data_IF_647342317024
#
_entry.id   IF_647342317024
#
_cell.length_a   1.000
_cell.length_b   1.000
_cell.length_c   1.000
_cell.angle_alpha   90.00
_cell.angle_beta   90.00
_cell.angle_gamma   90.00
#
_symmetry.space_group_name_H-M   'P 1'
#
loop_
_entity.id
_entity.type
_entity.pdbx_description
1 polymer ?
#
# COMPACT_ATOMS: atom_id res chain seq x y z
N UNK A 1 -20.16 4.75 56.75
CA UNK A 1 -21.18 4.79 55.65
C UNK A 1 -20.98 5.83 54.42
N UNK A 2 -20.26 5.38 53.58
CA UNK A 2 -19.97 6.81 52.47
C UNK A 2 -19.20 5.83 51.49
N UNK A 3 -19.50 4.92 50.66
CA UNK A 3 -18.43 4.82 49.76
C UNK A 3 -18.71 6.33 48.66
N UNK A 4 -17.00 6.53 48.06
CA UNK A 4 -16.37 7.02 46.94
C UNK A 4 -16.03 6.67 45.93
N UNK A 5 -16.64 5.93 44.94
CA UNK A 5 -16.29 4.82 43.79
C UNK A 5 -16.11 5.60 42.83
N UNK A 6 -14.63 5.21 42.06
CA UNK A 6 -14.28 5.69 40.62
C UNK A 6 -13.60 6.85 40.36
N UNK A 7 -12.73 6.55 38.73
CA UNK A 7 -12.35 5.06 37.95
C UNK A 7 -11.43 5.33 37.79
N UNK A 8 -10.34 4.02 37.46
CA UNK A 8 -9.04 4.26 36.83
C UNK A 8 -9.12 4.23 34.98
N UNK A 9 -8.76 4.96 35.23
CA UNK A 9 -8.14 5.18 33.80
C UNK A 9 -7.50 4.44 33.31
N UNK A 10 -7.65 3.44 31.92
CA UNK A 10 -7.11 2.45 31.18
C UNK A 10 -6.41 3.60 30.50
N UNK A 11 -5.08 3.50 31.03
CA UNK A 11 -4.01 3.73 29.82
C UNK A 11 -4.03 3.45 28.96
N UNK A 12 -4.47 4.49 27.86
CA UNK A 12 -4.89 3.99 26.44
C UNK A 12 -3.20 3.21 25.92
N UNK A 13 -2.90 2.44 25.85
CA UNK A 13 -1.30 1.63 25.09
C UNK A 13 -1.31 2.11 23.90
N UNK A 14 -1.02 2.85 23.59
CA UNK A 14 -0.31 3.10 21.84
C UNK A 14 0.36 2.17 21.45
N UNK A 15 -0.11 0.98 20.81
CA UNK A 15 0.83 0.14 20.39
C UNK A 15 1.78 0.67 19.46
N UNK A 16 2.61 1.19 19.85
CA UNK A 16 3.51 1.87 18.63
C UNK A 16 3.90 0.10 18.16
N UNK A 17 3.40 0.18 17.01
CA UNK A 17 3.90 -0.97 16.35
C UNK A 17 5.34 -0.83 15.93
N UNK A 18 6.17 -1.12 16.31
CA UNK A 18 7.80 -1.27 16.26
C UNK A 18 7.63 -2.34 14.64
N UNK A 19 8.41 -1.60 13.86
CA UNK A 19 8.53 -2.25 12.66
C UNK A 19 9.68 -2.91 12.83
N UNK A 20 9.31 -4.47 12.02
CA UNK A 20 10.29 -5.46 12.12
C UNK A 20 11.57 -5.68 11.82
N UNK A 21 12.41 -6.23 12.30
CA UNK A 21 14.13 -5.87 11.44
C UNK A 21 13.64 -6.15 9.65
N UNK A 22 12.77 -7.39 9.62
CA UNK A 22 12.92 -7.62 8.26
C UNK A 22 11.75 -6.75 7.52
N UNK A 23 11.18 -5.45 7.77
CA UNK A 23 10.36 -4.76 7.09
C UNK A 23 11.68 -3.28 6.52
N UNK A 24 11.25 -3.46 5.28
CA UNK A 24 12.28 -3.19 3.87
C UNK A 24 11.86 -1.13 4.26
N UNK A 25 12.81 -0.49 4.25
CA UNK A 25 13.60 0.90 4.58
C UNK A 25 12.21 1.79 3.89
N UNK A 26 11.72 2.57 4.72
CA UNK A 26 10.50 3.21 4.68
C UNK A 26 9.31 2.65 4.61
N UNK A 27 8.64 1.16 4.53
CA UNK A 27 7.55 0.55 4.42
C UNK A 27 6.68 0.90 5.74
N UNK A 28 5.78 1.18 5.58
CA UNK A 28 4.60 1.31 6.00
C UNK A 28 3.94 0.28 6.56
N UNK A 29 3.44 0.15 7.99
CA UNK A 29 2.00 -0.55 8.38
C UNK A 29 0.60 -0.81 7.78
N UNK A 30 0.32 -1.83 7.26
CA UNK A 30 -0.85 -1.66 6.84
C UNK A 30 -2.32 -1.81 7.80
N UNK A 31 -3.19 -1.52 7.96
CA UNK A 31 -4.36 -1.46 8.88
C UNK A 31 -4.38 -2.95 9.58
N UNK A 32 -4.44 -4.14 8.87
CA UNK A 32 -4.50 -5.61 9.25
C UNK A 32 -3.22 -5.98 9.68
N UNK A 33 -2.28 -5.34 9.86
CA UNK A 33 -0.72 -5.80 10.06
C UNK A 33 -0.22 -6.21 8.34
N UNK A 34 1.20 -6.65 8.87
CA UNK A 34 1.98 -6.35 7.67
C UNK A 34 2.73 -4.96 7.21
N UNK A 35 3.76 -5.26 6.60
CA UNK A 35 4.51 -4.34 5.56
C UNK A 35 5.09 -4.34 4.74
N UNK A 36 4.32 -2.55 3.89
CA UNK A 36 4.94 -2.69 2.59
C UNK A 36 5.74 -1.15 1.96
N UNK A 37 6.45 -1.89 1.42
CA UNK A 37 7.39 -0.21 1.28
C UNK A 37 6.86 0.37 -0.40
N UNK A 38 5.91 1.41 0.06
CA UNK A 38 5.36 2.49 -1.13
C UNK A 38 6.46 3.50 -1.73
N UNK A 39 6.60 3.12 -2.93
CA UNK A 39 8.25 3.89 -3.34
C UNK A 39 7.43 4.93 -4.62
N UNK A 40 8.31 5.88 -5.57
CA UNK A 40 8.38 6.40 -6.59
C UNK A 40 9.63 5.31 -7.55
N UNK A 41 9.37 4.98 -8.69
CA UNK A 41 10.29 4.44 -9.22
C UNK A 41 11.30 5.76 -9.83
N UNK A 42 11.04 6.91 -10.17
CA UNK A 42 11.55 7.91 -10.19
C UNK A 42 12.71 8.56 -9.25
N UNK A 43 12.08 8.35 -8.07
CA UNK A 43 12.87 8.41 -6.94
C UNK A 43 14.18 7.27 -6.84
N UNK A 44 15.31 7.52 -6.40
CA UNK A 44 16.46 6.23 -5.84
C UNK A 44 16.19 6.14 -4.95
N UNK A 45 16.12 4.05 -5.24
CA UNK A 45 16.08 3.11 -4.17
C UNK A 45 16.36 3.48 -3.21
N UNK A 46 15.89 3.15 -1.76
CA UNK A 46 15.96 3.29 -0.22
C UNK A 46 17.24 2.56 -0.06
N UNK A 47 18.73 2.69 0.49
CA UNK A 47 19.47 2.03 0.87
C UNK A 47 19.01 0.67 1.58
N UNK A 48 19.61 -0.50 1.27
CA UNK A 48 19.18 -1.90 2.62
C UNK A 48 18.70 -3.11 1.37
N UNK A 49 17.97 -3.83 1.95
CA UNK A 49 17.54 -4.81 1.43
C UNK A 49 16.31 -4.92 0.40
N UNK A 50 16.53 -5.59 -0.78
CA UNK A 50 15.80 -5.92 -1.62
C UNK A 50 14.55 -6.28 -1.34
N UNK A 51 13.46 -6.41 -1.85
CA UNK A 51 12.29 -7.00 -1.54
C UNK A 51 12.13 -8.39 -2.07
N UNK A 52 11.21 -9.37 -1.43
CA UNK A 52 10.72 -10.89 -1.55
C UNK A 52 9.75 -10.53 -2.96
N UNK A 53 8.94 -9.49 -3.10
CA UNK A 53 7.89 -9.44 -4.51
C UNK A 53 7.85 -7.73 -4.35
N UNK A 54 7.86 -7.53 -5.76
CA UNK A 54 7.51 -6.18 -6.09
C UNK A 54 6.40 -6.43 -6.78
N UNK A 55 5.32 -5.14 -7.11
CA UNK A 55 4.33 -4.82 -7.58
C UNK A 55 4.15 -3.53 -8.14
N UNK A 56 4.75 -3.73 -9.38
CA UNK A 56 5.00 -1.72 -10.29
C UNK A 56 3.95 -1.72 -11.17
N UNK A 57 3.22 -0.30 -10.82
CA UNK A 57 2.25 0.28 -11.46
C UNK A 57 2.80 1.08 -12.46
N UNK A 58 2.71 0.74 -14.28
CA UNK A 58 3.20 1.61 -15.40
C UNK A 58 2.73 1.02 -16.89
N UNK A 59 2.75 2.23 -17.54
CA UNK A 59 2.86 1.61 -18.98
C UNK A 59 4.19 0.95 -19.47
N UNK A 60 4.21 0.43 -20.61
CA UNK A 60 5.47 0.34 -21.07
C UNK A 60 6.23 0.90 -21.32
N UNK A 61 6.78 2.63 -21.50
CA UNK A 61 7.40 3.10 -21.10
C UNK A 61 8.82 3.43 -19.89
N UNK A 62 7.54 3.29 -18.60
CA UNK A 62 8.15 2.60 -17.22
C UNK A 62 8.50 1.80 -16.80
N UNK A 63 8.06 0.37 -17.67
CA UNK A 63 8.52 -0.52 -17.41
C UNK A 63 10.26 -0.63 -18.49
N UNK A 64 9.69 -0.51 -19.52
CA UNK A 64 11.40 -0.56 -20.48
C UNK A 64 12.30 -0.10 -19.31
N UNK A 65 12.17 1.63 -18.91
CA UNK A 65 13.08 2.52 -18.39
C UNK A 65 13.61 1.67 -16.69
N UNK A 66 12.74 0.50 -16.19
CA UNK A 66 13.28 0.29 -15.22
C UNK A 66 13.15 -1.18 -14.44
N UNK A 67 12.41 -2.26 -15.26
CA UNK A 67 12.80 -3.85 -15.40
C UNK A 67 13.83 -3.56 -15.61
N UNK A 68 14.64 -3.91 -15.92
CA UNK A 68 16.42 -4.40 -16.25
C UNK A 68 16.85 -4.10 -14.42
N UNK A 69 16.56 -2.63 -13.74
CA UNK A 69 17.18 -2.84 -12.58
C UNK A 69 16.50 -3.62 -11.25
N UNK A 70 15.29 -4.07 -11.95
CA UNK A 70 14.87 -5.23 -10.44
C UNK A 70 15.20 -6.21 -10.20
N UNK A 71 16.03 -6.41 -9.58
CA UNK A 71 16.84 -7.98 -9.38
C UNK A 71 16.14 -9.08 -9.13
N UNK A 72 14.68 -8.74 -8.68
CA UNK A 72 13.73 -9.52 -7.98
C UNK A 72 12.83 -10.01 -8.45
N UNK A 73 12.19 -10.86 -7.84
CA UNK A 73 10.87 -11.08 -8.27
C UNK A 73 9.87 -10.37 -8.19
N UNK A 74 8.65 -9.83 -9.99
CA UNK A 74 8.21 -9.06 -9.54
C UNK A 74 7.04 -9.22 -10.69
N UNK A 75 5.66 -8.23 -9.94
CA UNK A 75 4.85 -7.89 -11.20
C UNK A 75 4.55 -7.12 -11.68
N UNK A 76 4.15 -6.64 -13.20
CA UNK A 76 3.98 -5.12 -13.86
C UNK A 76 2.11 -5.41 -13.57
N UNK A 77 1.55 -4.45 -13.83
CA UNK A 77 0.33 -4.17 -14.17
C UNK A 77 0.33 -3.00 -15.13
N UNK A 78 -0.31 -3.17 -16.03
CA UNK A 78 -0.26 -2.19 -17.14
C UNK A 78 -1.43 -1.30 -16.67
N UNK A 79 -0.61 0.00 -16.22
CA UNK A 79 -1.71 1.02 -15.30
C UNK A 79 -1.08 2.27 -15.23
N UNK A 80 -1.64 2.76 -16.80
CA UNK A 80 -1.35 4.48 -17.45
C UNK A 80 -1.21 5.29 -16.78
N UNK A 81 -0.35 6.34 -16.68
CA UNK A 81 -0.45 7.42 -15.83
C UNK A 81 -2.15 7.93 -15.76
N UNK A 82 -2.49 8.50 -14.69
CA UNK A 82 -3.57 8.70 -13.89
C UNK A 82 -4.83 8.18 -14.43
N UNK A 83 -4.70 6.99 -14.97
CA UNK A 83 -6.13 6.44 -15.46
C UNK A 83 -6.35 4.99 -14.65
N UNK A 84 -7.02 3.47 -14.79
CA UNK A 84 -7.38 2.66 -14.13
C UNK A 84 -6.44 1.57 -15.00
N UNK A 85 -6.07 0.40 -14.08
CA UNK A 85 -5.42 -0.87 -14.95
C UNK A 85 -6.76 -1.16 -16.33
N UNK A 86 -5.38 -1.45 -17.46
CA UNK A 86 -6.03 -2.01 -18.49
C UNK A 86 -6.88 -3.39 -18.30
N UNK A 87 -6.34 -4.35 -17.16
CA UNK A 87 -7.15 -5.34 -17.01
C UNK A 87 -7.50 -5.42 -15.35
N UNK A 88 -8.54 -5.18 -15.13
CA UNK A 88 -9.16 -4.73 -13.97
C UNK A 88 -9.15 -6.22 -13.17
N UNK A 89 -9.39 -7.04 -13.62
CA UNK A 89 -8.89 -8.56 -12.66
C UNK A 89 -7.79 -8.90 -12.71
N UNK A 90 -6.88 -8.98 -13.57
CA UNK A 90 -5.72 -9.15 -13.02
C UNK A 90 -5.07 -8.07 -11.95
N UNK A 91 -5.48 -7.37 -12.35
CA UNK A 91 -4.88 -5.75 -11.43
C UNK A 91 -5.86 -6.15 -10.08
N UNK A 92 -7.03 -6.73 -9.83
CA UNK A 92 -7.46 -6.91 -8.83
C UNK A 92 -6.93 -8.32 -7.64
N UNK A 93 -6.65 -9.46 -8.59
CA UNK A 93 -5.64 -10.43 -7.61
C UNK A 93 -3.99 -10.25 -7.55
N UNK A 94 -3.63 -9.73 -8.40
CA UNK A 94 -2.22 -9.44 -8.30
C UNK A 94 -1.96 -8.08 -6.82
N UNK A 95 -3.32 -7.47 -6.16
CA UNK A 95 -3.12 -6.63 -5.43
C UNK A 95 -4.08 -7.79 -3.84
N UNK A 96 -5.08 -8.28 -4.10
CA UNK A 96 -5.04 -9.78 -3.05
C UNK A 96 -3.61 -10.34 -2.89
N UNK A 97 -2.84 -10.72 -3.87
CA UNK A 97 -2.00 -11.23 -3.72
C UNK A 97 -0.59 -10.56 -2.74
N UNK A 98 -0.28 -9.66 -3.30
CA UNK A 98 0.14 -8.70 -2.44
C UNK A 98 -0.16 -8.29 -1.21
N UNK A 99 -1.10 -7.96 -0.60
CA UNK A 99 -1.67 -8.25 0.27
C UNK A 99 -1.64 -9.37 1.26
N UNK A 100 -1.79 -10.53 0.61
CA UNK A 100 -1.57 -11.86 1.26
C UNK A 100 0.05 -12.20 1.96
N UNK A 101 1.13 -11.65 1.28
CA UNK A 101 2.32 -12.25 1.03
C UNK A 101 2.81 -10.74 2.17
N UNK A 102 2.28 -9.52 2.04
CA UNK A 102 2.61 -8.73 3.02
C UNK A 102 2.21 -9.57 5.09
N UNK A 103 0.54 -9.71 4.82
CA UNK A 103 0.77 -10.21 6.09
C UNK A 103 0.92 -11.51 6.42
N UNK A 104 1.59 -12.03 5.44
CA UNK A 104 2.59 -13.60 6.01
C UNK A 104 4.08 -13.01 6.10
N UNK A 105 4.62 -11.54 6.09
CA UNK A 105 5.62 -11.05 6.59
C UNK A 105 6.41 -10.92 5.52
N UNK A 106 6.17 -11.39 4.37
CA UNK A 106 7.37 -10.68 3.16
C UNK A 106 7.46 -9.81 3.27
N UNK A 107 8.60 -9.57 2.44
CA UNK A 107 9.15 -8.05 2.42
C UNK A 107 8.55 -7.72 1.03
N UNK A 108 7.69 -6.68 0.90
CA UNK A 108 6.85 -6.26 -0.13
C UNK A 108 7.00 -4.89 -0.48
N UNK A 109 7.46 -4.55 -2.05
CA UNK A 109 7.55 -3.17 -2.23
C UNK A 109 6.13 -3.03 -3.35
N UNK A 110 5.38 -2.18 -3.32
CA UNK A 110 4.56 -1.30 -4.22
C UNK A 110 5.26 0.14 -4.83
N UNK A 111 5.12 0.17 -6.31
CA UNK A 111 6.03 1.80 -6.99
C UNK A 111 4.96 1.57 -7.68
N UNK A 112 5.09 2.83 -8.24
CA UNK A 112 4.63 3.23 -9.63
C UNK A 112 5.42 4.32 -10.02
N UNK A 113 5.60 5.66 -10.87
CA UNK A 113 6.42 6.52 -11.43
C UNK A 113 6.65 7.74 -10.62
N UNK A 114 5.50 7.94 -9.92
CA UNK A 114 5.93 9.24 -9.03
C UNK A 114 5.47 8.40 -7.89
N UNK A 115 4.80 7.58 -7.67
CA UNK A 115 4.59 7.57 -5.73
C UNK A 115 3.54 7.95 -5.11
N UNK A 116 2.46 8.20 -6.24
CA UNK A 116 1.82 9.34 -5.66
C UNK A 116 0.19 8.49 -6.07
N UNK A 117 -0.33 8.87 -6.90
CA UNK A 117 -1.53 8.70 -7.19
C UNK A 117 -2.27 7.18 -7.54
N UNK A 118 -0.90 6.24 -8.65
CA UNK A 118 -1.62 4.68 -8.73
C UNK A 118 -1.24 3.84 -7.26
N UNK A 119 0.07 4.26 -6.81
CA UNK A 119 0.89 3.65 -5.89
C UNK A 119 -0.28 4.06 -4.39
N UNK A 120 -0.93 5.06 -4.35
CA UNK A 120 -1.84 5.48 -3.45
C UNK A 120 -3.27 4.70 -3.79
N UNK A 121 -3.61 4.36 -4.76
CA UNK A 121 -4.96 3.87 -5.62
C UNK A 121 -4.67 2.43 -4.47
N UNK A 122 -3.36 1.86 -4.72
CA UNK A 122 -3.42 1.06 -4.43
C UNK A 122 -3.41 0.22 -2.90
N UNK A 123 -2.77 1.04 -2.04
CA UNK A 123 -2.50 1.29 -0.84
C UNK A 123 -4.15 1.43 0.00
N UNK A 124 -4.86 2.04 -0.92
CA UNK A 124 -6.06 2.32 -0.11
C UNK A 124 -6.83 1.21 -0.66
N UNK A 125 -6.71 0.42 -1.81
CA UNK A 125 -7.66 -0.84 -1.67
C UNK A 125 -6.88 -2.17 -0.81
N UNK A 126 -6.12 -2.11 -0.36
CA UNK A 126 -5.10 -3.02 0.63
C UNK A 126 -5.90 -2.58 2.05
N UNK A 127 -6.06 -1.32 2.31
CA UNK A 127 -6.64 -0.78 3.93
C UNK A 127 -7.99 -1.48 3.60
N UNK A 128 -8.69 -1.61 2.26
CA UNK A 128 -10.06 -2.12 1.92
C UNK A 128 -10.16 -3.43 2.51
N UNK A 129 -9.15 -3.77 1.98
CA UNK A 129 -9.14 -5.34 2.24
C UNK A 129 -9.04 -5.72 4.13
N UNK A 130 -8.51 -5.08 4.96
CA UNK A 130 -8.03 -4.49 6.24
C UNK A 130 -9.70 -4.69 6.87
N UNK A 131 -10.67 -4.06 6.23
CA UNK A 131 -11.89 -4.06 6.68
C UNK A 131 -12.24 -2.39 6.45
N UNK A 132 -11.48 -1.58 6.00
CA UNK A 132 -12.08 0.19 6.17
C UNK A 132 -13.17 0.16 4.86
N UNK A 133 -13.76 1.18 5.36
CA UNK A 133 -14.88 1.54 4.28
C UNK A 133 -14.19 2.31 3.17
N UNK A 134 -14.10 2.51 1.87
CA UNK A 134 -13.45 2.94 1.01
C UNK A 134 -12.83 4.37 0.96
N UNK A 135 -14.45 5.02 1.64
CA UNK A 135 -13.56 6.25 2.13
C UNK A 135 -12.36 6.63 2.85
N UNK A 136 -12.68 5.62 3.91
CA UNK A 136 -11.56 6.01 5.32
C UNK A 136 -10.07 5.52 4.28
N UNK A 137 -10.32 4.21 3.98
CA UNK A 137 -9.09 3.70 3.19
C UNK A 137 -8.61 5.06 2.30
N UNK A 138 -9.20 5.99 1.46
CA UNK A 138 -8.23 7.01 1.23
C UNK A 138 -7.77 7.73 1.91
N UNK A 139 -8.45 8.13 3.12
CA UNK A 139 -8.36 8.78 3.88
C UNK A 139 -6.83 8.70 4.42
N UNK A 140 -6.37 6.98 5.07
CA UNK A 140 -5.68 6.05 5.41
C UNK A 140 -4.50 6.61 4.36
N UNK A 141 -4.47 6.09 3.23
CA UNK A 141 -3.73 6.29 2.08
C UNK A 141 -2.89 7.54 2.13
N UNK A 142 -3.84 8.80 2.40
CA UNK A 142 -3.35 9.87 2.43
C UNK A 142 -2.30 10.29 3.66
N UNK A 143 -2.74 10.00 4.74
CA UNK A 143 -2.17 10.02 6.20
C UNK A 143 -0.66 9.16 6.09
N UNK A 144 -1.18 7.81 5.70
CA UNK A 144 0.24 7.16 6.01
C UNK A 144 1.58 6.70 4.68
N UNK A 145 1.11 7.70 3.57
CA UNK A 145 2.08 7.78 2.40
C UNK A 145 2.29 9.14 1.70
N UNK A 146 0.90 9.58 1.07
CA UNK A 146 1.00 11.12 0.48
C UNK A 146 0.26 11.33 0.55
N UNK A 147 -0.30 12.98 1.15
CA UNK A 147 -1.08 13.50 1.00
C UNK A 147 -2.00 13.60 -0.35
N UNK A 148 -1.33 14.06 -1.07
CA UNK A 148 -2.40 13.21 -2.84
C UNK A 148 -2.46 12.13 -3.10
N UNK A 149 -2.54 11.27 -2.21
CA UNK A 149 -2.88 9.72 -2.87
C UNK A 149 -3.65 9.93 -3.28
N UNK A 150 -4.32 9.24 -4.39
CA UNK A 150 -5.15 9.02 -5.26
C UNK A 150 -5.94 10.36 -5.52
N UNK A 151 -5.42 10.34 -6.79
CA UNK A 151 -5.20 11.42 -7.59
C UNK A 151 -6.49 12.00 -8.17
N UNK A 152 -7.30 11.07 -9.08
CA UNK A 152 -8.48 11.17 -9.68
C UNK A 152 -9.68 10.59 -9.06
N UNK A 153 -11.11 11.59 -9.62
CA UNK A 153 -11.77 11.02 -8.97
C UNK A 153 -12.30 9.33 -9.74
N UNK A 154 -11.54 8.93 -10.94
CA UNK A 154 -12.18 7.54 -11.13
C UNK A 154 -11.21 6.44 -10.34
N UNK A 155 -9.91 7.03 -10.20
CA UNK A 155 -8.90 6.05 -8.93
C UNK A 155 -9.79 5.86 -7.76
N UNK A 156 -10.53 7.08 -7.27
CA UNK A 156 -11.27 6.75 -6.19
C UNK A 156 -12.67 6.26 -6.53
N UNK A 157 -13.57 5.86 -7.29
CA UNK A 157 -14.15 5.31 -7.72
C UNK A 157 -13.97 3.94 -7.84
N UNK A 158 -12.74 3.44 -8.62
CA UNK A 158 -12.14 2.08 -8.50
C UNK A 158 -11.99 1.47 -7.24
N UNK A 159 -11.43 2.30 -6.18
CA UNK A 159 -11.32 1.89 -4.74
C UNK A 159 -12.92 1.45 -3.96
N UNK A 160 -13.47 2.52 -4.21
CA UNK A 160 -15.24 1.85 -4.11
C UNK A 160 -15.77 0.64 -4.99
N UNK A 161 -14.95 0.19 -6.06
CA UNK A 161 -15.55 -0.86 -6.64
C UNK A 161 -14.98 -2.25 -5.99
N UNK A 162 -13.53 -1.93 -5.81
CA UNK A 162 -12.45 -3.10 -5.71
C UNK A 162 -12.82 -4.25 -4.43
N UNK A 163 -13.59 -4.02 -3.89
CA UNK A 163 -13.99 -5.29 -2.75
C UNK A 163 -15.50 -6.14 -3.90
N UNK A 164 -15.91 -5.97 -5.01
CA UNK A 164 -16.82 -6.27 -5.92
C UNK A 164 -15.30 -7.35 -7.00
N UNK A 165 -14.04 -6.69 -7.21
CA UNK A 165 -13.52 -7.02 -8.01
C UNK A 165 -12.70 -8.42 -7.79
#
# INVERSE_FOLDING_TARGET
MGADHSPDRPASARSSSRRPDRALPAAIMLPGGGWIRARGLRHPAPPGDTPDLGLYLGGTRLRKRHDALLTWPHVWIDWPDFLLPRDPAAAASAIRDLHARAGAGERVELACGGGVGRTGTVLACLAVLDGHAPADAVAWARSAHHPRAVETPWQRRWVARFPRL
#
